data_IF_252993010805
#
_entry.id   IF_252993010805
#
_cell.length_a   1.000
_cell.length_b   1.000
_cell.length_c   1.000
_cell.angle_alpha   90.00
_cell.angle_beta   90.00
_cell.angle_gamma   90.00
#
_symmetry.space_group_name_H-M   'P 1'
#
loop_
_entity.id
_entity.type
_entity.pdbx_description
1 polymer ?
#
# COMPACT_ATOMS: atom_id res chain seq x y z
N UNK A 1 14.24 -28.62 25.68
CA UNK A 1 14.63 -27.85 26.82
C UNK A 1 13.00 -27.30 27.08
N UNK A 2 13.36 -27.98 28.93
CA UNK A 2 12.22 -27.55 29.94
C UNK A 2 11.41 -25.40 30.29
N UNK A 3 11.02 -25.14 28.67
CA UNK A 3 10.54 -23.86 29.33
C UNK A 3 9.29 -23.67 29.60
N UNK A 4 8.67 -22.47 30.62
CA UNK A 4 7.32 -22.38 31.48
C UNK A 4 6.35 -22.36 30.26
N UNK A 5 5.47 -22.72 30.17
CA UNK A 5 4.17 -22.29 28.98
C UNK A 5 3.83 -21.52 29.08
N UNK A 6 3.77 -20.56 30.32
CA UNK A 6 3.44 -19.42 30.19
C UNK A 6 4.39 -18.61 30.03
N UNK A 7 4.44 -17.24 28.51
CA UNK A 7 5.09 -16.09 28.47
C UNK A 7 5.86 -15.83 30.04
N UNK A 8 6.70 -15.37 29.80
CA UNK A 8 7.84 -14.64 30.89
C UNK A 8 9.04 -13.44 30.19
N UNK A 9 8.91 -12.76 30.81
CA UNK A 9 10.46 -11.65 30.55
C UNK A 9 11.38 -12.46 29.88
N UNK A 10 11.91 -13.95 30.23
CA UNK A 10 12.92 -14.56 30.19
C UNK A 10 12.77 -14.99 28.53
N UNK A 11 11.50 -15.60 28.70
CA UNK A 11 11.38 -16.41 27.23
C UNK A 11 10.77 -15.56 25.76
N UNK A 12 10.60 -14.35 26.40
CA UNK A 12 10.41 -13.25 24.90
C UNK A 12 11.80 -12.50 25.27
N UNK A 13 12.65 -13.09 26.19
CA UNK A 13 13.96 -12.28 25.39
C UNK A 13 15.15 -13.22 24.73
N UNK A 14 14.51 -14.42 25.35
CA UNK A 14 15.70 -15.47 24.24
C UNK A 14 14.89 -15.38 23.07
N UNK A 15 13.51 -15.11 22.93
CA UNK A 15 12.73 -15.05 21.32
C UNK A 15 13.43 -14.13 20.87
N UNK A 16 13.53 -12.81 20.93
CA UNK A 16 14.28 -11.87 20.91
C UNK A 16 15.51 -12.13 20.27
N UNK A 17 16.27 -12.74 21.64
CA UNK A 17 18.01 -12.57 20.84
C UNK A 17 18.04 -13.80 20.01
N UNK A 18 17.13 -14.78 19.31
CA UNK A 18 17.04 -15.98 18.81
C UNK A 18 16.63 -15.09 17.37
N UNK A 19 15.13 -14.76 17.49
CA UNK A 19 15.10 -13.96 15.88
C UNK A 19 15.74 -13.31 15.78
N UNK A 20 16.52 -12.07 16.15
CA UNK A 20 17.01 -11.05 15.76
C UNK A 20 18.23 -12.03 14.91
N UNK A 21 19.11 -12.84 15.08
CA UNK A 21 19.95 -13.18 14.32
C UNK A 21 19.05 -13.49 12.80
N UNK A 22 18.41 -13.82 12.92
CA UNK A 22 17.14 -14.61 11.73
C UNK A 22 17.03 -13.00 10.71
N UNK A 23 16.28 -12.60 11.50
CA UNK A 23 14.84 -11.25 10.82
C UNK A 23 15.35 -10.10 11.44
N UNK A 24 15.20 -8.89 10.27
CA UNK A 24 15.48 -7.63 11.31
C UNK A 24 15.11 -7.48 12.67
N UNK A 25 15.71 -6.90 13.59
CA UNK A 25 14.98 -6.99 15.24
C UNK A 25 13.85 -5.61 15.32
N UNK A 26 13.32 -5.48 14.19
CA UNK A 26 12.55 -4.05 14.35
C UNK A 26 11.44 -5.14 13.77
N UNK A 27 11.51 -5.90 12.96
CA UNK A 27 10.34 -7.37 12.62
C UNK A 27 10.04 -7.95 14.00
N UNK A 28 11.15 -8.34 14.40
CA UNK A 28 10.96 -9.18 15.94
C UNK A 28 10.06 -8.21 16.70
N UNK A 29 10.71 -6.95 16.55
CA UNK A 29 9.41 -6.23 17.96
C UNK A 29 7.94 -6.14 17.52
N UNK A 30 8.10 -6.05 15.68
CA UNK A 30 6.59 -6.39 15.33
C UNK A 30 5.76 -7.83 15.74
N UNK A 31 6.49 -8.63 15.50
CA UNK A 31 6.02 -9.96 16.03
C UNK A 31 5.77 -10.51 17.12
N UNK A 32 6.65 -10.01 18.20
CA UNK A 32 6.29 -9.87 19.39
C UNK A 32 5.16 -9.09 19.92
N UNK A 33 4.85 -8.09 19.81
CA UNK A 33 3.35 -7.16 19.65
C UNK A 33 2.27 -8.20 19.48
N UNK A 34 2.22 -8.92 17.95
CA UNK A 34 1.49 -9.65 17.48
C UNK A 34 1.26 -11.34 18.43
N UNK A 35 1.97 -11.77 18.59
CA UNK A 35 2.11 -12.86 19.62
C UNK A 35 1.46 -12.71 21.07
N UNK A 36 1.83 -11.18 21.83
CA UNK A 36 1.41 -10.79 23.08
C UNK A 36 -0.14 -10.54 22.61
N UNK A 37 -0.46 -9.84 21.23
CA UNK A 37 -1.91 -9.67 21.17
C UNK A 37 -2.61 -10.60 21.38
N UNK A 38 -2.08 -11.69 20.18
CA UNK A 38 -2.97 -13.09 20.32
C UNK A 38 -3.13 -13.90 21.64
N UNK A 39 -1.82 -14.36 22.25
CA UNK A 39 -1.76 -14.89 23.45
C UNK A 39 -2.22 -13.72 24.94
N UNK A 40 -2.73 -12.57 25.06
CA UNK A 40 -3.63 -11.67 25.60
C UNK A 40 -4.85 -12.73 26.25
N UNK A 41 -5.65 -13.00 25.26
CA UNK A 41 -7.44 -13.81 26.02
C UNK A 41 -6.96 -15.00 27.08
N UNK A 42 -5.29 -15.46 26.54
CA UNK A 42 -5.11 -17.01 27.33
C UNK A 42 -3.95 -16.66 28.90
N UNK A 43 -3.30 -15.39 28.62
CA UNK A 43 -2.40 -14.78 29.43
C UNK A 43 -2.56 -13.42 29.93
N UNK A 44 -2.95 -13.24 30.72
CA UNK A 44 -3.55 -11.77 30.91
C UNK A 44 -2.12 -11.37 31.37
N UNK A 45 -1.75 -11.27 32.01
CA UNK A 45 -0.32 -10.96 32.22
C UNK A 45 0.89 -10.87 30.70
N UNK A 46 0.17 -11.47 30.02
CA UNK A 46 1.63 -11.31 29.19
C UNK A 46 1.99 -9.78 28.36
N UNK A 47 1.41 -8.78 28.29
CA UNK A 47 1.34 -7.28 28.25
C UNK A 47 2.29 -7.17 29.29
N UNK A 48 2.16 -7.46 30.22
CA UNK A 48 2.79 -6.85 31.50
C UNK A 48 4.56 -7.40 31.05
N UNK A 49 4.31 -8.65 30.89
CA UNK A 49 6.17 -9.56 30.55
C UNK A 49 6.57 -8.80 29.63
N UNK A 50 5.77 -8.53 28.57
CA UNK A 50 6.37 -7.89 27.33
C UNK A 50 6.44 -6.11 27.13
N UNK A 51 6.44 -5.72 28.60
CA UNK A 51 6.58 -4.24 28.70
C UNK A 51 7.95 -4.51 30.29
N UNK A 52 8.05 -5.49 30.66
CA UNK A 52 9.16 -5.54 31.74
C UNK A 52 10.25 -4.90 31.42
N UNK A 53 11.20 -4.50 32.07
CA UNK A 53 12.88 -3.79 31.42
C UNK A 53 13.82 -4.78 30.51
N UNK A 54 13.67 -6.12 31.18
CA UNK A 54 14.47 -7.02 30.69
C UNK A 54 14.37 -7.24 29.49
N UNK A 55 13.23 -7.40 28.52
CA UNK A 55 12.43 -7.62 27.33
C UNK A 55 12.80 -6.01 26.35
N UNK A 56 12.36 -4.87 26.75
CA UNK A 56 12.74 -3.67 26.71
C UNK A 56 14.32 -3.64 26.32
N UNK A 57 14.98 -4.13 27.49
CA UNK A 57 16.68 -4.01 26.89
C UNK A 57 17.05 -4.36 25.78
N UNK A 58 16.53 -6.04 26.08
CA UNK A 58 16.98 -6.89 24.40
C UNK A 58 17.01 -6.36 23.80
N UNK A 59 15.71 -5.64 23.62
CA UNK A 59 15.04 -5.26 21.92
C UNK A 59 15.81 -3.90 21.47
N UNK A 60 15.96 -2.92 22.85
CA UNK A 60 17.26 -2.08 22.24
C UNK A 60 18.92 -2.67 22.12
N UNK A 61 19.26 -3.46 22.72
CA UNK A 61 20.54 -4.57 22.60
C UNK A 61 20.18 -4.43 21.35
N UNK A 62 19.29 -5.53 21.29
CA UNK A 62 19.14 -6.23 19.51
C UNK A 62 19.11 -5.24 18.27
N UNK A 63 18.25 -4.13 18.79
CA UNK A 63 18.32 -3.13 17.64
C UNK A 63 19.93 -2.18 17.24
N UNK A 64 20.36 -1.71 18.36
CA UNK A 64 21.78 -1.23 18.51
C UNK A 64 22.68 -2.47 17.45
N UNK A 65 22.94 -4.00 17.51
CA UNK A 65 23.79 -4.63 17.48
C UNK A 65 23.70 -5.12 16.40
N UNK A 66 22.59 -5.59 15.86
CA UNK A 66 21.81 -6.10 14.58
C UNK A 66 20.97 -5.37 13.64
N UNK A 67 20.57 -4.65 14.57
CA UNK A 67 19.47 -3.47 13.10
C UNK A 67 20.34 -2.50 12.32
N UNK A 68 19.67 -3.49 11.30
CA UNK A 68 20.07 -2.56 9.47
C UNK A 68 19.37 -1.05 9.46
N UNK A 69 20.01 -0.40 8.45
CA UNK A 69 19.17 0.84 8.22
C UNK A 69 17.72 0.39 7.42
N UNK A 70 17.29 1.53 7.51
CA UNK A 70 15.83 0.94 6.88
C UNK A 70 15.81 1.97 5.12
N UNK A 71 15.90 0.96 4.00
CA UNK A 71 16.42 1.53 3.44
C UNK A 71 15.03 1.92 2.81
N UNK A 72 14.81 3.41 2.76
CA UNK A 72 13.62 3.39 2.12
C UNK A 72 13.29 3.89 0.44
N UNK A 73 12.27 3.22 0.31
CA UNK A 73 12.15 3.62 -1.60
C UNK A 73 12.25 5.31 -1.37
N UNK A 74 12.50 5.43 -3.14
CA UNK A 74 12.64 6.64 -3.44
C UNK A 74 11.34 7.33 -3.75
N UNK A 75 11.15 8.25 -3.57
CA UNK A 75 9.68 8.90 -4.03
C UNK A 75 9.46 8.54 -5.91
N UNK A 76 8.21 8.57 -6.23
CA UNK A 76 8.11 8.89 -7.65
C UNK A 76 7.77 10.76 -8.05
N UNK A 77 8.99 11.03 -8.50
CA UNK A 77 8.09 12.70 -9.05
C UNK A 77 7.20 12.76 -9.46
N UNK A 78 6.96 14.08 -9.55
CA UNK A 78 5.82 15.09 -10.71
C UNK A 78 6.50 14.63 -12.67
N UNK A 79 7.64 14.73 -12.56
CA UNK A 79 8.44 14.80 -14.38
C UNK A 79 8.19 13.09 -14.57
N UNK A 80 8.52 11.84 -13.38
CA UNK A 80 8.48 10.40 -13.66
C UNK A 80 7.16 10.44 -14.28
N UNK A 81 5.83 11.25 -13.96
CA UNK A 81 4.75 10.48 -14.49
C UNK A 81 4.86 11.11 -16.00
N UNK A 82 5.15 12.14 -16.31
CA UNK A 82 5.04 12.71 -18.09
C UNK A 82 5.50 11.66 -18.43
N UNK A 83 7.52 11.41 -18.04
CA UNK A 83 8.40 10.39 -18.39
C UNK A 83 7.46 9.00 -19.16
N UNK A 84 6.86 8.52 -17.92
CA UNK A 84 6.26 6.91 -18.25
C UNK A 84 5.15 7.10 -19.55
N UNK A 85 4.35 8.30 -19.06
CA UNK A 85 3.39 8.69 -19.97
C UNK A 85 3.99 8.57 -21.36
N UNK A 86 4.94 9.41 -21.48
CA UNK A 86 5.36 9.65 -23.02
C UNK A 86 6.41 7.92 -23.41
N UNK A 87 6.70 7.31 -22.45
CA UNK A 87 7.32 6.03 -22.93
C UNK A 87 6.57 4.45 -23.46
N UNK A 88 5.17 5.20 -22.92
CA UNK A 88 4.28 3.54 -23.10
C UNK A 88 3.98 3.72 -24.89
N UNK A 89 3.82 2.76 -25.12
CA UNK A 89 3.66 2.37 -26.86
C UNK A 89 2.32 3.43 -26.98
N UNK A 90 2.05 3.73 -28.21
CA UNK A 90 0.84 4.37 -28.83
C UNK A 90 0.06 3.65 -29.91
N UNK A 91 -0.81 3.59 -30.38
CA UNK A 91 -1.83 4.25 -29.18
C UNK A 91 -2.22 2.84 -27.80
N UNK A 92 -2.28 3.85 -27.00
CA UNK A 92 -2.59 3.39 -25.33
C UNK A 92 -3.59 2.30 -25.53
N UNK A 93 -3.32 0.85 -25.18
CA UNK A 93 -4.04 -0.07 -24.61
C UNK A 93 -5.04 0.24 -23.17
N UNK A 94 -6.00 -0.44 -23.17
CA UNK A 94 -6.58 -0.32 -22.15
C UNK A 94 -6.33 -0.58 -20.98
N UNK A 95 -4.88 -1.40 -20.89
CA UNK A 95 -4.04 -2.26 -19.57
C UNK A 95 -3.36 -1.23 -19.57
N UNK A 96 -2.77 0.15 -20.54
CA UNK A 96 -1.98 0.92 -20.12
C UNK A 96 -2.87 1.79 -19.45
N UNK A 97 -3.65 2.20 -20.11
CA UNK A 97 -4.71 3.42 -19.67
C UNK A 97 -5.20 2.87 -17.93
N UNK A 98 -5.50 1.32 -17.70
CA UNK A 98 -5.40 1.18 -16.38
C UNK A 98 -4.67 1.36 -15.76
N UNK A 99 -3.19 0.93 -16.37
CA UNK A 99 -1.83 1.10 -14.98
C UNK A 99 -1.61 2.61 -14.58
N UNK A 100 -0.96 3.36 -16.02
CA UNK A 100 -0.91 4.97 -16.05
C UNK A 100 -1.97 5.46 -14.79
N UNK A 101 -3.27 5.25 -14.94
CA UNK A 101 -4.06 5.97 -14.47
C UNK A 101 -4.50 5.14 -12.57
N UNK A 102 -3.47 4.30 -12.34
CA UNK A 102 -3.59 3.75 -11.24
C UNK A 102 -2.13 4.35 -10.39
N UNK A 103 -0.94 4.46 -11.30
CA UNK A 103 0.01 5.48 -11.21
C UNK A 103 -0.43 7.09 -10.22
N UNK A 104 -1.15 7.42 -11.31
CA UNK A 104 -1.87 9.30 -11.02
C UNK A 104 -2.51 8.85 -9.93
N UNK A 105 -3.31 8.09 -9.79
CA UNK A 105 -4.35 8.03 -8.35
C UNK A 105 -3.42 7.97 -7.32
N UNK A 106 -2.31 7.14 -6.91
CA UNK A 106 -1.41 6.48 -5.98
C UNK A 106 -0.58 7.97 -6.14
N UNK A 107 -0.56 8.76 -6.72
CA UNK A 107 0.50 9.95 -6.41
C UNK A 107 -0.42 10.92 -6.13
N UNK A 108 -1.18 11.44 -7.13
CA UNK A 108 -1.90 12.51 -6.54
C UNK A 108 -3.09 12.49 -5.49
N UNK A 109 -3.62 11.32 -5.27
CA UNK A 109 -4.34 11.37 -4.21
C UNK A 109 -3.74 10.60 -2.62
N UNK A 110 -2.44 10.44 -2.72
CA UNK A 110 -1.56 9.71 -1.95
C UNK A 110 -1.82 8.50 -1.54
N UNK A 111 -2.35 8.01 -2.45
CA UNK A 111 -3.08 6.32 -2.18
C UNK A 111 -1.73 5.36 -1.89
N UNK A 112 -2.18 4.18 -0.75
CA UNK A 112 -1.01 3.19 -1.16
C UNK A 112 -1.90 1.58 -2.13
N UNK A 113 -0.52 1.97 -2.49
CA UNK A 113 -0.73 0.43 -3.74
C UNK A 113 -2.12 -0.67 -3.28
N UNK A 114 -2.33 -0.59 -2.35
CA UNK A 114 -3.31 -1.82 -1.62
C UNK A 114 -4.73 -0.88 -1.68
N UNK A 115 -5.27 -0.05 -1.90
CA UNK A 115 -6.15 0.43 -2.22
C UNK A 115 -6.59 0.80 -3.81
N UNK A 116 -5.61 0.15 -4.55
CA UNK A 116 -5.89 0.65 -6.11
C UNK A 116 -5.89 -1.39 -6.59
N UNK A 117 -5.11 -2.16 -5.95
CA UNK A 117 -5.40 -3.26 -6.75
C UNK A 117 -5.44 -4.33 -5.53
N UNK A 118 -5.68 -5.85 -6.14
CA UNK A 118 -6.36 -6.56 -5.33
C UNK A 118 -4.76 -7.32 -4.64
N UNK A 119 -4.94 -8.52 -3.88
CA UNK A 119 -3.42 -9.36 -3.20
C UNK A 119 -3.66 -10.07 -4.76
N UNK A 120 -2.15 -10.55 -4.48
CA UNK A 120 -2.05 -11.96 -5.66
C UNK A 120 -2.45 -13.57 -4.97
N UNK A 121 -2.80 -13.22 -3.57
CA UNK A 121 -3.27 -14.60 -2.94
C UNK A 121 -4.72 -14.93 -2.85
N UNK A 122 -5.31 -15.36 -3.88
CA UNK A 122 -6.41 -15.55 -3.82
C UNK A 122 -7.59 -15.48 -1.86
N UNK A 123 -6.99 -15.89 -1.10
CA UNK A 123 -7.70 -16.22 -0.01
C UNK A 123 -7.33 -14.69 1.06
N UNK A 124 -6.28 -13.59 0.76
CA UNK A 124 -6.48 -13.26 1.38
C UNK A 124 -6.72 -11.74 0.09
N UNK A 125 -7.84 -12.02 -0.53
CA UNK A 125 -8.68 -11.38 -1.57
C UNK A 125 -9.60 -10.79 -1.03
N UNK A 126 -10.14 -9.28 -0.49
CA UNK A 126 -11.27 -8.81 0.34
C UNK A 126 -11.94 -7.94 -1.25
N UNK A 127 -12.99 -8.32 -1.71
CA UNK A 127 -13.49 -7.61 -2.66
C UNK A 127 -14.60 -6.37 -2.19
N UNK A 128 -14.82 -7.03 -0.74
CA UNK A 128 -15.65 -5.56 -0.70
C UNK A 128 -14.92 -4.07 -0.04
N UNK A 129 -13.05 -4.41 -0.40
CA UNK A 129 -12.55 -3.02 -0.54
C UNK A 129 -12.26 -2.60 -1.56
N UNK A 130 -12.89 -3.15 -2.90
CA UNK A 130 -12.51 -2.84 -4.11
C UNK A 130 -13.27 -1.22 -4.57
N UNK A 131 -12.56 -0.30 -5.06
CA UNK A 131 -13.51 0.52 -5.31
C UNK A 131 -14.45 0.83 -6.47
N UNK A 132 -15.82 1.05 -6.05
CA UNK A 132 -17.10 0.37 -7.44
C UNK A 132 -16.97 1.67 -8.40
N UNK A 133 -17.57 1.10 -9.42
CA UNK A 133 -17.89 2.79 -10.44
C UNK A 133 -18.69 3.03 -10.22
N UNK A 134 -19.78 2.54 -9.86
CA UNK A 134 -20.79 3.22 -9.25
C UNK A 134 -20.64 4.74 -8.26
N UNK A 135 -19.66 4.80 -7.22
CA UNK A 135 -19.28 5.73 -6.61
C UNK A 135 -18.12 6.67 -7.21
N UNK A 136 -17.74 6.58 -8.89
CA UNK A 136 -17.38 7.79 -9.12
C UNK A 136 -17.98 8.55 -9.98
N UNK A 137 -17.43 9.64 -9.71
CA UNK A 137 -18.42 11.39 -10.20
C UNK A 137 -17.27 11.92 -10.79
N UNK A 138 -17.74 12.44 -11.95
CA UNK A 138 -16.30 13.06 -13.01
C UNK A 138 -17.32 14.86 -12.95
N UNK A 139 -16.00 15.71 -12.57
CA UNK A 139 -16.56 17.25 -12.68
C UNK A 139 -16.06 17.66 -14.06
N UNK A 140 -15.99 18.91 -14.47
CA UNK A 140 -15.24 19.46 -15.33
C UNK A 140 -13.41 19.66 -14.77
N UNK A 141 -13.55 20.16 -13.55
CA UNK A 141 -12.59 20.32 -12.96
C UNK A 141 -11.89 18.98 -12.09
N UNK A 142 -12.29 18.03 -11.91
CA UNK A 142 -12.05 16.74 -11.01
C UNK A 142 -12.67 15.28 -11.09
N UNK A 143 -12.38 14.42 -10.59
CA UNK A 143 -13.01 13.38 -10.51
C UNK A 143 -12.79 13.15 -9.08
N UNK A 144 -13.62 11.40 -8.88
CA UNK A 144 -14.15 10.72 -7.41
C UNK A 144 -13.86 10.21 -7.22
N UNK A 145 -13.95 9.11 -6.00
CA UNK A 145 -14.46 7.63 -6.03
C UNK A 145 -14.39 7.61 -4.60
N UNK A 146 -15.19 6.57 -4.52
CA UNK A 146 -14.89 6.00 -2.88
C UNK A 146 -13.99 4.63 -2.88
N UNK A 147 -13.03 4.67 -1.77
CA UNK A 147 -12.13 3.57 -1.48
C UNK A 147 -12.93 3.17 0.30
N UNK A 148 -13.56 2.01 -0.43
CA UNK A 148 -14.66 1.17 0.56
C UNK A 148 -14.11 1.09 1.86
N UNK A 149 -12.60 0.74 2.14
CA UNK A 149 -12.45 0.33 3.64
C UNK A 149 -10.24 0.90 3.78
N UNK A 150 -10.54 1.46 4.53
CA UNK A 150 -8.42 1.58 5.24
C UNK A 150 -8.40 1.68 6.75
N UNK A 151 -7.37 0.67 6.88
CA UNK A 151 -7.15 0.28 8.29
C UNK A 151 -7.04 1.24 9.50
N UNK A 152 -7.80 2.74 8.98
CA UNK A 152 -7.50 4.02 9.83
C UNK A 152 -9.07 4.43 10.36
N UNK A 153 -10.05 3.43 9.40
CA UNK A 153 -11.06 3.97 9.31
C UNK A 153 -12.10 3.03 10.05
N UNK A 154 -12.23 3.41 11.06
CA UNK A 154 -13.40 2.94 12.44
C UNK A 154 -14.30 2.60 12.38
N UNK A 155 -15.04 3.51 11.32
CA UNK A 155 -16.98 4.01 11.16
C UNK A 155 -17.66 2.65 9.60
N UNK A 156 -15.88 2.51 9.36
CA UNK A 156 -16.60 1.87 7.99
C UNK A 156 -17.53 2.66 7.02
N UNK A 157 -16.96 3.74 6.75
CA UNK A 157 -17.76 4.94 6.04
C UNK A 157 -17.10 5.11 4.75
N UNK A 158 -15.91 4.63 4.82
CA UNK A 158 -14.87 4.85 3.53
C UNK A 158 -14.60 6.18 3.01
N UNK A 159 -13.51 6.81 2.18
CA UNK A 159 -12.83 7.57 1.71
C UNK A 159 -13.52 8.40 0.60
N UNK A 160 -14.08 9.33 0.63
CA UNK A 160 -13.93 10.20 -0.64
C UNK A 160 -12.07 10.28 -1.07
N UNK A 161 -12.25 9.66 -2.26
CA UNK A 161 -10.97 10.20 -2.85
C UNK A 161 -11.75 11.83 -3.82
N UNK A 162 -10.93 12.67 -4.00
CA UNK A 162 -11.15 13.70 -5.06
C UNK A 162 -9.99 13.95 -5.56
N UNK A 163 -9.46 14.11 -7.16
CA UNK A 163 -8.23 14.19 -7.59
C UNK A 163 -8.58 15.29 -8.17
N UNK A 164 -8.04 16.93 -8.43
CA UNK A 164 -8.30 17.73 -9.40
C UNK A 164 -7.21 17.36 -10.52
N UNK A 165 -7.91 18.42 -11.60
CA UNK A 165 -7.26 18.52 -12.68
C UNK A 165 -5.99 18.93 -12.29
N UNK A 166 -4.51 18.89 -12.90
CA UNK A 166 -3.56 19.44 -13.23
C UNK A 166 -2.99 20.11 -14.00
N UNK A 167 -2.70 21.03 -14.00
CA UNK A 167 -2.21 22.35 -14.82
C UNK A 167 -0.48 22.00 -15.05
N UNK A 168 0.04 21.30 -14.20
CA UNK A 168 1.72 21.19 -14.00
C UNK A 168 1.74 19.80 -14.00
N UNK A 169 2.53 19.60 -15.16
CA UNK A 169 2.79 18.20 -15.10
C UNK A 169 1.62 17.53 -16.40
N UNK A 170 1.48 16.12 -16.06
CA UNK A 170 0.64 15.21 -16.67
C UNK A 170 -0.97 15.29 -16.09
N UNK A 171 -1.82 15.93 -16.47
CA UNK A 171 -3.24 16.12 -15.88
C UNK A 171 -4.03 14.63 -15.92
N UNK A 172 -4.37 14.20 -14.65
CA UNK A 172 -4.87 12.65 -14.34
C UNK A 172 -6.53 12.96 -15.16
N UNK A 173 -6.83 14.34 -15.24
CA UNK A 173 -8.44 14.03 -15.38
C UNK A 173 -8.92 13.15 -16.65
N UNK A 174 -7.50 13.74 -18.06
CA UNK A 174 -8.02 13.52 -19.44
C UNK A 174 -7.29 11.88 -19.54
N UNK A 175 -6.86 11.57 -18.59
CA UNK A 175 -6.36 9.71 -18.82
C UNK A 175 -7.58 9.15 -18.21
N UNK A 176 -8.15 9.78 -16.70
CA UNK A 176 -9.07 9.18 -16.35
C UNK A 176 -10.24 9.06 -17.19
N UNK A 177 -10.48 10.10 -17.60
CA UNK A 177 -11.92 10.14 -18.87
C UNK A 177 -11.36 8.82 -19.41
N UNK A 178 -10.54 8.50 -20.18
CA UNK A 178 -10.09 7.83 -21.12
C UNK A 178 -10.17 6.56 -20.99
N UNK A 179 -9.83 6.33 -19.76
CA UNK A 179 -9.91 4.90 -18.86
C UNK A 179 -11.16 4.12 -18.75
N UNK A 180 -12.25 4.96 -18.35
CA UNK A 180 -13.19 4.90 -18.08
C UNK A 180 -14.43 4.52 -19.07
N UNK A 181 -13.99 5.32 -20.24
CA UNK A 181 -14.40 5.06 -21.41
C UNK A 181 -14.22 3.93 -21.75
N UNK A 182 -12.72 3.97 -21.71
CA UNK A 182 -12.61 1.93 -22.23
C UNK A 182 -13.01 0.75 -21.49
N UNK A 183 -13.12 1.10 -20.08
CA UNK A 183 -13.64 0.23 -19.12
C UNK A 183 -15.43 0.11 -19.46
N UNK A 184 -15.86 1.22 -19.37
CA UNK A 184 -17.02 0.86 -19.53
C UNK A 184 -17.70 0.46 -20.74
N UNK A 185 -17.09 0.49 -22.07
CA UNK A 185 -17.21 0.38 -23.17
C UNK A 185 -16.91 -1.42 -23.37
N UNK A 186 -15.95 -2.32 -22.61
CA UNK A 186 -15.63 -3.22 -22.48
C UNK A 186 -16.73 -4.11 -21.64
N UNK A 187 -16.99 -3.38 -20.44
CA UNK A 187 -17.44 -4.40 -19.04
C UNK A 187 -18.66 -3.03 -18.23
N UNK A 188 -19.56 -3.06 -19.34
CA UNK A 188 -20.26 -1.85 -19.01
C UNK A 188 -21.30 -2.05 -17.32
N UNK A 189 -21.45 -3.37 -16.84
CA UNK A 189 -22.42 -3.56 -16.21
C UNK A 189 -21.74 -4.81 -14.53
N UNK A 190 -19.67 -4.75 -14.90
CA UNK A 190 -18.88 -4.88 -14.24
C UNK A 190 -19.32 -3.76 -12.90
N UNK A 191 -19.40 -4.24 -11.48
CA UNK A 191 -19.12 -3.17 -10.14
C UNK A 191 -17.99 -2.74 -10.25
N UNK A 192 -16.74 -3.22 -10.42
CA UNK A 192 -15.39 -3.12 -10.28
C UNK A 192 -15.14 -1.51 -11.15
N UNK A 193 -14.12 -0.30 -10.48
CA UNK A 193 -13.40 0.50 -11.10
C UNK A 193 -12.38 0.35 -11.79
N UNK A 194 -11.33 -0.69 -11.10
CA UNK A 194 -10.29 -1.22 -11.88
C UNK A 194 -10.37 -2.35 -12.33
N UNK A 195 -9.85 -2.44 -13.43
CA UNK A 195 -10.68 -3.72 -14.51
C UNK A 195 -9.10 -3.87 -15.52
N UNK A 196 -9.08 -4.89 -15.58
CA UNK A 196 -8.00 -5.26 -16.56
C UNK A 196 -8.78 -5.68 -17.64
N UNK A 197 -8.04 -5.67 -18.62
CA UNK A 197 -8.61 -6.11 -20.42
C UNK A 197 -9.20 -7.53 -20.31
N UNK A 198 -8.98 -8.12 -19.42
CA UNK A 198 -9.61 -9.57 -19.00
C UNK A 198 -10.29 -9.57 -17.95
N UNK A 199 -10.83 -8.11 -17.30
CA UNK A 199 -12.14 -8.61 -16.57
C UNK A 199 -11.82 -8.86 -15.50
N UNK A 200 -10.10 -8.96 -14.98
CA UNK A 200 -10.16 -9.32 -13.13
C UNK A 200 -9.42 -7.86 -12.76
N UNK A 201 -9.73 -7.60 -11.62
CA UNK A 201 -8.89 -6.44 -11.29
C UNK A 201 -7.79 -6.61 -11.01
N UNK A 202 -6.76 -5.69 -11.01
CA UNK A 202 -5.31 -5.87 -11.04
C UNK A 202 -4.55 -6.22 -9.48
N UNK A 203 -3.49 -6.85 -10.10
CA UNK A 203 -2.94 -7.54 -8.62
C UNK A 203 -1.60 -6.41 -7.96
N UNK A 204 -1.22 -6.72 -7.39
CA UNK A 204 0.32 -6.48 -6.92
C UNK A 204 1.26 -6.32 -7.34
N UNK A 205 1.14 -8.12 -8.13
CA UNK A 205 2.22 -8.17 -8.91
C UNK A 205 2.43 -7.91 -10.17
N UNK A 206 0.98 -7.65 -10.85
CA UNK A 206 0.65 -6.79 -12.08
C UNK A 206 1.28 -5.65 -12.24
N UNK A 207 1.11 -4.35 -11.31
CA UNK A 207 1.40 -3.51 -11.20
C UNK A 207 2.66 -3.34 -10.80
N UNK A 208 3.44 -3.74 -10.37
CA UNK A 208 5.18 -4.15 -9.92
C UNK A 208 5.42 -4.37 -11.12
N UNK A 209 5.13 -5.00 -11.73
CA UNK A 209 5.77 -5.37 -13.08
C UNK A 209 5.95 -4.65 -13.90
N UNK A 210 4.60 -3.58 -14.36
CA UNK A 210 4.32 -2.78 -15.16
C UNK A 210 5.62 -1.49 -15.03
N UNK A 211 5.53 -1.32 -13.66
CA UNK A 211 6.60 -0.07 -12.67
C UNK A 211 7.76 -0.36 -12.84
N UNK A 212 8.29 -1.87 -12.95
CA UNK A 212 9.37 -2.35 -13.71
C UNK A 212 10.18 -1.87 -14.82
N UNK A 213 9.09 -1.84 -15.75
CA UNK A 213 9.58 -1.12 -16.80
C UNK A 213 10.31 0.45 -17.28
N UNK A 214 9.87 0.82 -16.30
CA UNK A 214 10.40 2.07 -16.17
C UNK A 214 11.30 2.67 -14.84
N UNK A 215 10.82 2.15 -13.81
CA UNK A 215 11.81 2.41 -12.40
C UNK A 215 12.29 1.48 -12.05
N UNK A 216 14.06 1.78 -11.72
CA UNK A 216 14.88 0.77 -10.85
C UNK A 216 14.14 0.27 -9.20
N UNK A 217 14.21 -0.87 -8.83
CA UNK A 217 13.77 -1.55 -7.69
C UNK A 217 14.16 -0.93 -6.40
N UNK A 218 14.39 0.83 -6.42
CA UNK A 218 14.64 1.45 -5.70
C UNK A 218 13.13 2.32 -5.45
N UNK A 219 11.90 2.24 -6.64
CA UNK A 219 10.75 2.52 -6.87
C UNK A 219 9.96 1.87 -6.26
N UNK A 220 9.26 2.26 -6.03
CA UNK A 220 8.12 0.92 -5.68
C UNK A 220 6.40 1.04 -5.55
N UNK A 221 5.38 0.23 -5.08
CA UNK A 221 4.16 1.19 -4.54
C UNK A 221 3.71 2.16 -3.50
N UNK A 222 4.74 2.09 -2.39
CA UNK A 222 4.65 3.20 -1.56
C UNK A 222 5.54 4.46 -2.11
N UNK A 223 6.48 4.41 -3.27
CA UNK A 223 7.30 5.43 -3.96
C UNK A 223 6.01 6.81 -4.69
N UNK A 224 4.83 6.34 -5.19
CA UNK A 224 3.49 7.29 -5.30
C UNK A 224 3.03 7.84 -4.40
N UNK A 225 2.83 7.35 -3.12
CA UNK A 225 2.44 7.91 -1.57
C UNK A 225 3.65 9.19 -2.02
N UNK A 226 5.16 8.67 -1.28
CA UNK A 226 5.99 9.24 -0.82
C UNK A 226 5.83 10.52 -1.49
N UNK A 227 5.97 10.26 -3.27
CA UNK A 227 5.76 11.22 -4.07
C UNK A 227 5.26 12.21 -4.44
N UNK A 228 3.28 12.19 -4.18
CA UNK A 228 2.99 12.53 -3.74
C UNK A 228 2.92 13.69 -2.63
N UNK A 229 3.70 12.84 -1.72
CA UNK A 229 3.20 13.59 -0.10
C UNK A 229 4.80 14.81 -0.27
N UNK A 230 5.68 14.32 -1.06
CA UNK A 230 6.78 15.62 -1.26
C UNK A 230 5.95 16.40 -2.00
N UNK A 231 5.56 16.13 -3.23
CA UNK A 231 5.24 17.04 -4.08
C UNK A 231 3.86 17.98 -3.53
N UNK A 232 2.87 17.87 -2.66
CA UNK A 232 2.32 18.66 -1.93
C UNK A 232 2.96 19.33 -1.04
N UNK A 233 4.26 18.91 -0.05
CA UNK A 233 4.93 20.09 0.90
C UNK A 233 5.75 20.69 0.05
N UNK A 234 6.52 20.28 -0.86
CA UNK A 234 6.75 21.44 -1.84
C UNK A 234 6.06 22.80 -2.60
N UNK A 235 4.73 22.40 -2.57
CA UNK A 235 3.96 23.56 -3.19
C UNK A 235 3.59 24.57 -1.92
N UNK A 236 3.35 24.32 -0.70
CA UNK A 236 2.82 24.74 0.03
C UNK A 236 3.27 24.16 2.16
#
# INVERSE_FOLDING_TARGET
HHFPLKPTPDTMSYYITFMSHHIQPRSVEAYLSGIVNQLEPHFPLVRQSRQSLLVKRTLRGALRTLGRPILRKSPILRDDLLCVLNGLPHPLTHDDLLWIMQLHCGFYALLRLGELVVPDVLASRDFSKISLRTSVVVSVNDFSFLIQRDKSDSRYEGNRVVIQRSLVGSDPLPLFTRYLASRDSRYPLHPYLWLRSNGLPPTRTWFIHNLRKFFPATISGHSMRAGGATSLAAAG
#
